data_IF_490215537223
#
_entry.id   IF_490215537223
#
_cell.length_a   1.000
_cell.length_b   1.000
_cell.length_c   1.000
_cell.angle_alpha   90.00
_cell.angle_beta   90.00
_cell.angle_gamma   90.00
#
_symmetry.space_group_name_H-M   'P 1'
#
loop_
_entity.id
_entity.type
_entity.pdbx_description
1 polymer ?
#
# COMPACT_ATOMS: atom_id res chain seq x y z
N UNK A 1 -6.27 -24.08 5.83
CA UNK A 1 -6.63 -22.71 6.23
C UNK A 1 -5.83 -22.12 6.50
N UNK A 2 -4.78 -22.56 6.93
CA UNK A 2 -3.79 -21.38 7.69
C UNK A 2 -3.18 -20.40 6.52
N UNK A 3 -2.65 -21.27 5.66
CA UNK A 3 -2.08 -20.23 4.33
C UNK A 3 -3.30 -19.50 3.88
N UNK A 4 -4.08 -19.13 3.35
CA UNK A 4 -5.12 -18.79 3.11
C UNK A 4 -5.08 -17.72 4.08
N UNK A 5 -5.31 -17.57 5.05
CA UNK A 5 -5.88 -16.88 6.56
C UNK A 5 -4.48 -15.91 6.19
N UNK A 6 -3.22 -16.36 6.49
CA UNK A 6 -1.94 -16.06 6.15
C UNK A 6 -2.32 -14.51 5.01
N UNK A 7 -2.81 -15.14 3.76
CA UNK A 7 -2.22 -14.52 2.40
C UNK A 7 -3.27 -12.99 2.68
N UNK A 8 -4.72 -13.12 3.09
CA UNK A 8 -5.85 -12.30 3.79
C UNK A 8 -5.04 -11.27 4.85
N UNK A 9 -4.52 -11.84 5.45
CA UNK A 9 -3.81 -10.83 6.66
C UNK A 9 -2.49 -9.72 5.42
N UNK A 10 -1.86 -10.78 4.57
CA UNK A 10 -0.70 -9.94 4.36
C UNK A 10 -1.62 -8.97 2.94
N UNK A 11 -2.29 -8.98 2.69
CA UNK A 11 -2.85 -8.68 1.49
C UNK A 11 -3.99 -7.36 2.15
N UNK A 12 -4.62 -7.48 3.54
CA UNK A 12 -5.26 -6.55 4.20
C UNK A 12 -4.41 -5.40 4.49
N UNK A 13 -3.06 -5.55 5.07
CA UNK A 13 -2.00 -4.64 5.23
C UNK A 13 -1.36 -3.90 4.19
N UNK A 14 -1.77 -4.08 2.54
CA UNK A 14 -2.16 -3.90 1.60
C UNK A 14 -3.54 -2.54 1.38
N UNK A 15 -4.38 -3.52 1.12
CA UNK A 15 -5.59 -2.75 0.90
C UNK A 15 -6.42 -1.86 2.01
N UNK A 16 -5.75 -1.80 3.77
CA UNK A 16 -6.62 -1.40 4.66
C UNK A 16 -6.75 0.30 4.35
N UNK A 17 -5.45 0.41 3.99
CA UNK A 17 -4.47 2.25 4.19
C UNK A 17 -5.48 3.10 3.02
N UNK A 18 -5.72 2.12 2.03
CA UNK A 18 -6.42 2.78 0.63
C UNK A 18 -8.12 3.02 0.82
N UNK A 19 -8.69 2.20 2.04
CA UNK A 19 -9.73 2.06 2.07
C UNK A 19 -10.67 2.66 3.40
N UNK A 20 -10.38 2.84 3.99
CA UNK A 20 -10.10 3.03 5.29
C UNK A 20 -9.78 4.48 5.59
N UNK A 21 -11.26 5.19 5.40
CA UNK A 21 -11.34 6.63 5.64
C UNK A 21 -11.17 7.56 7.39
N UNK A 22 -11.26 6.41 8.44
CA UNK A 22 -10.80 6.28 9.24
C UNK A 22 -9.87 6.19 10.26
N UNK A 23 -8.86 5.74 9.02
CA UNK A 23 -7.21 5.19 9.74
C UNK A 23 -6.30 6.75 9.71
N UNK A 24 -5.80 6.82 10.91
CA UNK A 24 -4.54 7.48 10.40
C UNK A 24 -3.35 7.57 9.40
N UNK A 25 -3.06 8.40 9.03
CA UNK A 25 -1.81 8.75 8.42
C UNK A 25 -0.51 7.54 8.67
N UNK A 26 -0.11 7.71 9.87
CA UNK A 26 0.65 7.17 10.29
C UNK A 26 0.70 5.95 10.80
N UNK A 27 -0.60 5.05 10.87
CA UNK A 27 -1.08 3.60 11.06
C UNK A 27 -0.97 3.47 9.47
N UNK A 28 -1.35 3.71 8.71
CA UNK A 28 -1.85 3.87 7.04
C UNK A 28 -0.36 3.50 6.59
N UNK A 29 0.96 4.42 7.01
CA UNK A 29 2.09 4.16 6.45
C UNK A 29 2.54 2.54 7.46
N UNK A 30 2.18 2.73 8.80
CA UNK A 30 2.85 1.40 9.36
C UNK A 30 2.03 -0.02 8.51
N UNK A 31 0.87 0.15 8.15
CA UNK A 31 0.72 -1.24 7.62
C UNK A 31 1.13 -1.80 6.27
N UNK A 32 1.37 -0.35 5.49
CA UNK A 32 2.14 -0.44 4.43
C UNK A 32 3.15 -0.90 4.14
N UNK A 33 4.33 -0.60 5.54
CA UNK A 33 5.54 -0.99 5.76
C UNK A 33 5.21 -2.57 6.20
N UNK A 34 4.33 -3.06 6.81
CA UNK A 34 4.30 -4.08 7.25
C UNK A 34 4.06 -5.02 6.13
N UNK A 35 3.29 -4.38 5.04
CA UNK A 35 3.21 -5.05 3.94
C UNK A 35 4.49 -5.61 3.00
N UNK A 36 5.37 -4.47 2.83
CA UNK A 36 6.68 -4.59 2.31
C UNK A 36 7.15 -5.19 2.46
N UNK A 37 7.61 -5.34 4.50
CA UNK A 37 8.13 -6.47 4.96
C UNK A 37 8.17 -7.97 4.98
N UNK A 38 6.45 -7.82 4.72
CA UNK A 38 5.92 -9.26 5.04
C UNK A 38 6.81 -9.85 3.49
N UNK A 39 5.97 -9.23 2.28
CA UNK A 39 6.10 -9.82 0.91
C UNK A 39 7.42 -9.75 0.58
N UNK A 40 8.44 -9.06 1.27
CA UNK A 40 10.21 -9.14 1.04
C UNK A 40 10.54 -10.52 1.90
N UNK A 41 10.49 -10.68 3.04
CA UNK A 41 10.53 -11.84 3.47
C UNK A 41 9.91 -13.20 2.69
N UNK A 42 9.01 -13.11 2.19
CA UNK A 42 8.20 -14.29 1.67
C UNK A 42 8.82 -14.14 0.05
N UNK A 43 9.19 -13.49 0.18
CA UNK A 43 10.38 -13.16 -1.78
C UNK A 43 11.40 -13.87 -1.36
N UNK A 44 12.13 -13.82 -0.39
CA UNK A 44 13.69 -13.99 0.41
C UNK A 44 13.31 -15.70 0.24
N UNK A 45 12.57 -16.31 1.09
CA UNK A 45 11.98 -17.57 1.13
C UNK A 45 11.64 -18.61 -0.06
N UNK A 46 10.58 -17.54 -0.38
CA UNK A 46 10.44 -18.42 -1.99
C UNK A 46 10.15 -18.01 -3.11
N UNK A 47 11.10 -17.15 -3.67
CA UNK A 47 11.25 -16.51 -4.80
C UNK A 47 9.83 -15.59 -4.98
N UNK A 48 9.71 -16.07 -6.36
CA UNK A 48 7.85 -15.69 -7.01
C UNK A 48 6.83 -16.63 -6.66
N UNK A 49 7.36 -18.01 -5.74
CA UNK A 49 6.39 -18.68 -5.45
C UNK A 49 4.90 -17.96 -4.86
N UNK A 50 4.94 -16.98 -4.21
CA UNK A 50 4.10 -16.32 -3.31
C UNK A 50 3.36 -14.65 -4.20
N UNK A 51 4.34 -13.83 -4.85
CA UNK A 51 3.79 -13.15 -5.62
C UNK A 51 4.14 -13.14 -6.85
N UNK A 52 3.59 -13.03 -8.18
CA UNK A 52 4.15 -12.43 -9.42
C UNK A 52 5.21 -11.66 -9.58
N UNK A 53 5.59 -11.60 -10.15
CA UNK A 53 7.56 -10.44 -10.22
C UNK A 53 6.20 -8.97 -10.59
N UNK A 54 5.24 -9.03 -11.19
CA UNK A 54 4.61 -8.01 -12.01
C UNK A 54 3.82 -7.34 -10.74
N UNK A 55 3.57 -8.00 -9.80
CA UNK A 55 2.43 -7.86 -8.57
C UNK A 55 3.55 -7.67 -7.27
N UNK A 56 4.52 -7.96 -7.12
CA UNK A 56 5.38 -7.60 -6.29
C UNK A 56 6.13 -6.33 -6.66
N UNK A 57 6.60 -6.00 -7.71
CA UNK A 57 7.19 -4.76 -8.93
C UNK A 57 6.69 -3.68 -7.92
N UNK A 58 4.93 -4.05 -8.71
CA UNK A 58 3.73 -2.42 -9.01
C UNK A 58 3.52 -2.14 -7.33
N UNK A 59 3.33 -3.33 -6.42
CA UNK A 59 3.05 -3.36 -4.95
C UNK A 59 3.69 -2.46 -4.02
N UNK A 60 5.00 -3.15 -4.34
CA UNK A 60 6.27 -2.30 -3.58
C UNK A 60 6.93 -0.82 -4.05
N UNK A 61 6.35 -0.69 -5.46
CA UNK A 61 6.53 0.60 -6.24
C UNK A 61 5.19 1.62 -5.67
N UNK A 62 3.97 1.66 -5.53
CA UNK A 62 3.22 1.94 -4.87
C UNK A 62 3.20 2.45 -3.06
N UNK A 63 3.80 1.66 -2.19
CA UNK A 63 4.24 1.50 -1.03
C UNK A 63 5.46 2.62 -0.80
N UNK A 64 6.99 2.67 -1.65
CA UNK A 64 7.48 3.40 -2.04
C UNK A 64 7.40 4.93 -2.17
N UNK A 65 6.23 4.90 -3.31
CA UNK A 65 5.59 6.50 -3.77
C UNK A 65 4.65 6.96 -2.55
N UNK A 66 3.66 6.19 -1.62
CA UNK A 66 3.45 6.94 -0.67
C UNK A 66 4.54 7.24 0.42
N UNK A 67 5.42 6.20 1.23
CA UNK A 67 6.42 6.80 2.01
C UNK A 67 7.34 7.95 1.53
N UNK A 68 7.53 7.73 0.36
CA UNK A 68 8.24 9.25 -0.27
C UNK A 68 7.23 10.86 -0.19
N UNK A 69 6.28 10.15 -0.54
CA UNK A 69 5.37 11.49 -0.55
C UNK A 69 5.21 11.93 0.72
N UNK A 70 4.77 11.14 1.67
CA UNK A 70 4.49 11.69 3.07
C UNK A 70 5.44 12.42 3.72
N UNK A 71 6.73 11.68 3.15
CA UNK A 71 7.98 12.29 3.90
C UNK A 71 8.08 13.63 3.58
N UNK A 72 7.52 14.33 2.15
CA UNK A 72 8.13 15.17 1.61
C UNK A 72 6.86 16.42 2.03
N UNK A 73 5.52 15.66 2.59
CA UNK A 73 4.35 16.46 3.08
C UNK A 73 4.89 16.81 3.95
N UNK A 74 5.45 15.67 4.79
CA UNK A 74 5.45 16.05 6.09
C UNK A 74 6.68 17.77 6.29
N UNK A 75 7.58 17.32 5.13
CA UNK A 75 8.89 18.52 5.33
C UNK A 75 8.31 19.76 4.81
N UNK A 76 6.84 20.04 4.39
CA UNK A 76 6.68 21.15 3.78
C UNK A 76 5.60 21.61 4.76
N UNK A 77 4.77 20.89 5.43
CA UNK A 77 3.78 21.42 5.95
C UNK A 77 3.26 19.51 6.82
N UNK A 78 3.63 19.59 7.78
CA UNK A 78 3.23 18.33 8.91
C UNK A 78 1.62 18.47 9.13
N UNK A 79 1.03 19.57 8.95
CA UNK A 79 -0.83 19.34 9.04
C UNK A 79 -0.98 19.22 8.20
N UNK A 80 -0.50 19.34 7.23
CA UNK A 80 -1.08 18.78 5.53
C UNK A 80 -2.24 17.26 5.52
N UNK A 81 -3.26 17.39 5.18
CA UNK A 81 -4.07 16.32 4.82
C UNK A 81 -4.04 15.59 3.49
N UNK A 82 -3.27 14.22 3.72
CA UNK A 82 -2.88 13.56 3.07
C UNK A 82 -3.88 12.17 2.53
N UNK A 83 -4.82 11.93 2.26
CA UNK A 83 -5.61 10.88 2.00
C UNK A 83 -5.47 9.75 0.79
N UNK A 84 -4.77 9.09 1.11
CA UNK A 84 -4.61 7.59 0.35
C UNK A 84 -5.55 7.08 -0.46
N UNK A 85 -6.76 7.20 0.18
CA UNK A 85 -7.96 6.55 -0.74
C UNK A 85 -8.64 7.46 -1.88
N UNK A 86 -7.47 9.18 -2.16
CA UNK A 86 -7.87 9.75 -3.03
C UNK A 86 -6.74 9.59 -4.40
N UNK A 87 -5.57 8.87 -3.98
CA UNK A 87 -4.49 8.79 -4.83
C UNK A 87 -4.83 7.43 -6.21
N UNK A 88 -5.89 6.95 -6.07
CA UNK A 88 -6.28 6.56 -6.83
C UNK A 88 -6.72 6.61 -8.28
N UNK A 89 -6.35 6.33 -9.41
CA UNK A 89 -6.89 6.52 -10.80
C UNK A 89 -8.32 6.29 -11.04
N UNK A 90 -9.11 5.77 -10.56
CA UNK A 90 -10.57 5.49 -10.71
C UNK A 90 -11.24 6.99 -11.07
N UNK A 91 -10.81 8.04 -10.21
CA UNK A 91 -11.70 9.42 -10.64
C UNK A 91 -10.83 9.69 -11.97
N UNK A 92 -9.98 9.33 -12.45
CA UNK A 92 -9.67 9.82 -13.30
C UNK A 92 -10.00 9.19 -14.65
N UNK A 93 -10.24 8.05 -14.47
CA UNK A 93 -11.36 6.89 -15.57
C UNK A 93 -12.45 7.52 -15.64
N UNK A 94 -12.99 7.70 -14.53
CA UNK A 94 -14.26 8.15 -14.57
C UNK A 94 -14.71 9.56 -15.74
N UNK A 95 -13.84 10.49 -14.72
CA UNK A 95 -13.69 11.92 -15.73
C UNK A 95 -13.48 11.93 -17.63
N UNK A 96 -12.47 10.86 -17.79
CA UNK A 96 -12.43 10.54 -19.24
C UNK A 96 -13.69 9.78 -19.66
N UNK A 97 -14.38 8.80 -18.86
CA UNK A 97 -15.51 8.05 -19.84
C UNK A 97 -16.46 9.20 -19.66
N UNK A 98 -17.14 10.80 -19.71
CA UNK A 98 -18.00 11.62 -19.16
C UNK A 98 -17.66 12.23 -20.80
#
# INVERSE_FOLDING_TARGET
>A
QHKIAFLGQVLSYFFIPFTSAKMSLSDQVFHLATYAHLTYAMYKCNGLGFLTSALYANSHSVVKAVICTVACLQAIDPELLYLLILDGTDRLVLAISE
#
